data_IF_621899072426
#
_entry.id   IF_621899072426
#
_cell.length_a   1.000
_cell.length_b   1.000
_cell.length_c   1.000
_cell.angle_alpha   90.00
_cell.angle_beta   90.00
_cell.angle_gamma   90.00
#
_symmetry.space_group_name_H-M   'P 1'
#
loop_
_entity.id
_entity.type
_entity.pdbx_description
1 polymer ?
#
# COMPACT_ATOMS: atom_id res chain seq x y z
N UNK A 1 -11.72 -1.09 -5.12
CA UNK A 1 -11.92 -2.10 -4.22
C UNK A 1 -12.30 -3.43 -4.53
N UNK A 2 -12.95 -3.73 -5.08
CA UNK A 2 -13.15 -5.01 -6.21
C UNK A 2 -12.75 -4.52 -7.76
N UNK A 3 -13.28 -4.05 -8.63
CA UNK A 3 -12.90 -3.03 -9.93
C UNK A 3 -11.98 -3.02 -10.24
N UNK A 4 -10.55 -2.13 -9.32
CA UNK A 4 -9.13 -1.78 -9.59
C UNK A 4 -8.20 -2.72 -8.59
N UNK A 5 -8.55 -3.97 -8.03
CA UNK A 5 -7.65 -4.45 -6.99
C UNK A 5 -6.61 -3.69 -6.16
N UNK A 6 -6.93 -2.59 -6.05
CA UNK A 6 -5.82 -1.73 -5.34
C UNK A 6 -5.85 -2.02 -3.61
N UNK A 7 -4.84 -2.21 -3.52
CA UNK A 7 -4.35 -1.95 -1.88
C UNK A 7 -5.00 -0.82 -0.72
N UNK A 8 -5.26 -1.07 -0.12
CA UNK A 8 -5.89 0.56 0.67
C UNK A 8 -4.63 -0.05 2.56
N UNK A 9 -4.35 1.29 2.52
CA UNK A 9 -3.31 1.57 3.72
C UNK A 9 -4.26 1.33 4.71
N UNK A 10 -3.60 1.16 5.95
CA UNK A 10 -4.28 0.43 7.25
C UNK A 10 -5.47 2.18 7.60
N UNK A 11 -5.15 3.33 7.32
CA UNK A 11 -5.26 4.63 8.14
C UNK A 11 -6.28 4.89 7.10
N UNK A 12 -6.40 4.64 5.95
CA UNK A 12 -7.12 4.72 4.75
C UNK A 12 -8.14 4.05 5.01
N UNK A 13 -8.59 2.96 5.35
CA UNK A 13 -9.08 1.61 5.79
C UNK A 13 -10.13 1.99 6.41
N UNK A 14 -9.21 2.95 7.80
CA UNK A 14 -10.15 2.81 8.84
C UNK A 14 -11.01 4.53 8.70
N UNK A 15 -10.57 5.06 7.95
CA UNK A 15 -11.28 6.60 7.54
C UNK A 15 -12.56 6.04 6.34
N UNK A 16 -12.60 4.82 5.31
CA UNK A 16 -13.55 4.47 4.44
C UNK A 16 -14.52 3.43 5.60
N UNK A 17 -14.40 3.54 7.16
CA UNK A 17 -15.26 2.07 7.65
C UNK A 17 -15.01 0.68 7.54
N UNK A 18 -13.98 0.82 6.68
CA UNK A 18 -13.31 -0.77 6.22
C UNK A 18 -12.63 -1.71 7.05
N UNK A 19 -12.25 -0.80 7.76
CA UNK A 19 -11.43 -0.99 9.37
C UNK A 19 -12.43 -0.26 10.86
N UNK A 20 -12.60 -1.27 11.33
CA UNK A 20 -13.15 -0.14 13.09
C UNK A 20 -12.10 0.51 13.63
N UNK A 21 -10.91 -0.30 14.26
CA UNK A 21 -9.96 0.19 14.68
C UNK A 21 -8.57 -0.14 14.47
N UNK A 22 -7.55 0.92 14.24
CA UNK A 22 -6.12 0.54 14.18
C UNK A 22 -5.09 0.36 15.14
N UNK A 23 -4.40 -0.50 15.13
CA UNK A 23 -3.40 -0.39 16.36
C UNK A 23 -1.66 0.09 15.63
N UNK A 24 -1.10 0.91 16.39
CA UNK A 24 0.36 0.83 16.05
C UNK A 24 1.32 0.12 16.31
N UNK A 25 2.33 -0.40 15.71
CA UNK A 25 3.40 -1.45 16.02
C UNK A 25 4.27 -1.09 17.24
N UNK A 26 4.46 -1.73 18.02
CA UNK A 26 5.31 -1.67 19.16
C UNK A 26 6.78 -1.60 18.61
N UNK A 27 7.42 -1.00 19.03
CA UNK A 27 9.06 -0.60 19.07
C UNK A 27 9.65 -2.18 19.64
N UNK A 28 10.81 -2.16 19.38
CA UNK A 28 11.31 -3.62 19.79
C UNK A 28 11.91 -3.22 21.53
N UNK A 29 11.21 -4.53 21.71
CA UNK A 29 11.45 -4.97 23.59
C UNK A 29 12.20 -6.40 23.79
N UNK A 30 11.37 -6.86 25.27
CA UNK A 30 11.96 -8.39 25.33
C UNK A 30 11.84 -9.29 24.57
N UNK A 31 10.75 -9.05 23.46
CA UNK A 31 10.71 -9.80 22.33
C UNK A 31 11.11 -9.38 20.86
N UNK A 32 11.57 -9.63 20.00
CA UNK A 32 11.28 -9.12 18.60
C UNK A 32 9.71 -8.34 18.10
N UNK A 33 10.01 -7.07 17.63
CA UNK A 33 9.25 -6.32 17.47
C UNK A 33 8.37 -6.89 16.62
N UNK A 34 8.11 -7.77 15.41
CA UNK A 34 7.21 -8.15 14.81
C UNK A 34 6.06 -8.83 15.84
N UNK A 35 7.16 -10.25 16.78
CA UNK A 35 6.29 -11.04 17.78
C UNK A 35 5.59 -10.60 18.60
N UNK A 36 6.19 -9.28 19.43
CA UNK A 36 5.81 -8.71 20.68
C UNK A 36 4.36 -7.53 20.08
N UNK A 37 4.33 -7.13 18.47
CA UNK A 37 3.21 -6.38 17.89
C UNK A 37 2.22 -7.83 17.93
N UNK A 38 2.78 -8.78 17.24
CA UNK A 38 1.13 -9.44 17.24
C UNK A 38 0.92 -10.16 18.32
N UNK A 39 1.31 -10.40 19.52
CA UNK A 39 0.71 -10.44 20.63
C UNK A 39 0.13 -9.80 21.28
N UNK A 40 0.52 -8.18 21.14
CA UNK A 40 -0.27 -6.93 21.57
C UNK A 40 -1.52 -6.18 20.72
N UNK A 41 -1.48 -6.93 19.56
CA UNK A 41 -2.82 -6.94 18.06
C UNK A 41 -3.72 -7.97 18.99
N UNK A 42 -3.27 -9.27 19.77
CA UNK A 42 -3.97 -10.15 19.56
C UNK A 42 -4.85 -9.68 21.45
N UNK A 43 -4.19 -9.29 22.05
CA UNK A 43 -4.70 -8.64 23.52
C UNK A 43 -5.87 -7.84 23.74
N UNK A 44 -5.51 -6.72 22.30
CA UNK A 44 -6.47 -5.69 22.03
C UNK A 44 -7.63 -6.04 21.51
N UNK A 45 -7.73 -7.50 20.69
CA UNK A 45 -8.75 -7.76 20.08
C UNK A 45 -9.68 -8.53 21.05
N UNK A 46 -8.72 -9.77 21.67
CA UNK A 46 -9.54 -10.12 23.04
C UNK A 46 -10.20 -9.22 23.87
N UNK A 47 -9.61 -8.50 24.07
CA UNK A 47 -10.12 -7.02 24.94
C UNK A 47 -11.63 -6.39 24.03
N UNK A 48 -11.09 -6.27 23.39
CA UNK A 48 -12.14 -5.60 22.24
C UNK A 48 -13.40 -6.19 22.18
N UNK A 49 -13.33 -7.77 21.97
CA UNK A 49 -14.31 -8.51 22.03
C UNK A 49 -15.06 -9.27 23.15
N UNK A 50 -14.62 -8.80 24.31
CA UNK A 50 -14.96 -8.74 25.71
C UNK A 50 -15.68 -7.79 26.00
N UNK A 51 -15.43 -6.38 25.51
CA UNK A 51 -15.76 -5.31 25.88
C UNK A 51 -17.15 -5.23 24.97
N UNK A 52 -17.40 -5.75 23.92
CA UNK A 52 -18.54 -5.67 22.66
C UNK A 52 -19.67 -6.97 23.53
N UNK A 53 -18.85 -7.69 24.10
CA UNK A 53 -20.05 -8.80 24.73
C UNK A 53 -20.64 -8.56 26.17
N UNK A 54 -19.90 -7.54 26.62
CA UNK A 54 -20.32 -6.61 27.86
C UNK A 54 -20.90 -5.50 27.50
N UNK A 55 -21.41 -5.31 26.32
CA UNK A 55 -22.50 -4.33 25.96
C UNK A 55 -21.75 -2.82 26.17
N UNK A 56 -20.38 -2.78 26.95
CA UNK A 56 -19.57 -1.33 26.80
C UNK A 56 -18.71 -0.75 25.63
N UNK A 57 -19.07 -1.47 24.67
CA UNK A 57 -18.32 -1.10 23.15
C UNK A 57 -19.43 -1.02 22.51
N UNK A 58 -20.05 0.05 21.72
CA UNK A 58 -21.54 0.40 20.89
C UNK A 58 -20.59 0.53 20.10
N UNK A 59 -20.42 -0.04 18.93
CA UNK A 59 -20.00 0.45 17.34
C UNK A 59 -20.31 1.45 16.45
N UNK A 60 -20.69 2.65 17.72
CA UNK A 60 -21.12 3.71 16.55
C UNK A 60 -20.35 4.15 14.84
N UNK A 61 -20.35 3.30 14.16
CA UNK A 61 -19.77 3.76 12.41
C UNK A 61 -20.89 5.19 12.38
N UNK A 62 -20.10 6.51 13.16
CA UNK A 62 -20.83 7.60 12.38
C UNK A 62 -20.50 7.34 10.82
N UNK A 63 -21.09 7.40 9.83
CA UNK A 63 -20.80 7.59 8.87
C UNK A 63 -20.57 9.48 8.41
N UNK A 64 -20.14 9.80 7.81
CA UNK A 64 -19.71 11.38 7.65
C UNK A 64 -21.64 11.98 6.49
N UNK A 65 -21.93 12.90 7.23
CA UNK A 65 -22.85 13.57 6.91
C UNK A 65 -23.40 13.85 5.57
N UNK A 66 -22.28 13.48 4.22
CA UNK A 66 -22.69 13.98 2.80
C UNK A 66 -22.84 12.01 2.65
N UNK A 67 -22.04 11.37 3.39
CA UNK A 67 -22.63 10.27 2.23
C UNK A 67 -24.30 9.59 2.78
N UNK A 68 -24.45 10.16 4.42
CA UNK A 68 -25.65 10.24 5.22
C UNK A 68 -26.80 10.56 3.79
N UNK A 69 -26.59 12.15 3.23
CA UNK A 69 -27.18 12.53 2.28
C UNK A 69 -27.60 11.90 1.11
N UNK A 70 -26.14 11.68 0.75
CA UNK A 70 -26.47 10.65 -0.66
C UNK A 70 -27.21 9.39 -0.67
N UNK A 71 -26.82 8.57 0.16
CA UNK A 71 -27.85 7.53 0.48
C UNK A 71 -29.38 7.84 0.76
N UNK A 72 -29.12 8.79 1.28
CA UNK A 72 -30.98 9.29 1.55
C UNK A 72 -31.79 9.88 0.43
N UNK A 73 -31.07 10.48 -0.74
CA UNK A 73 -31.40 10.78 -1.89
C UNK A 73 -31.85 9.72 -3.22
N UNK A 74 -30.88 8.58 -2.48
CA UNK A 74 -30.85 7.35 -3.48
C UNK A 74 -31.74 6.15 -2.64
N UNK A 75 -31.80 6.49 -1.59
CA UNK A 75 -32.67 5.23 -0.95
C UNK A 75 -34.59 5.91 -1.10
N UNK A 76 -34.27 7.08 -1.67
CA UNK A 76 -35.79 7.49 -1.72
C UNK A 76 -36.50 6.92 -2.97
N UNK A 77 -35.99 6.58 -3.46
CA UNK A 77 -36.92 5.70 -4.69
C UNK A 77 -36.37 4.38 -5.17
N UNK A 78 -37.24 3.43 -5.15
CA UNK A 78 -37.73 2.07 -4.45
C UNK A 78 -37.24 1.15 -3.69
N UNK A 79 -37.41 1.31 -2.27
CA UNK A 79 -37.07 0.04 -1.44
C UNK A 79 -36.78 -1.52 -1.84
N UNK A 80 -37.61 -1.48 -2.55
CA UNK A 80 -38.19 -3.47 -3.30
C UNK A 80 -36.66 -3.90 -3.56
N UNK A 81 -36.21 -2.62 -4.76
CA UNK A 81 -35.10 -3.49 -5.35
C UNK A 81 -33.95 -3.89 -4.37
N UNK A 82 -33.84 -3.69 -3.17
CA UNK A 82 -32.25 -3.98 -2.51
C UNK A 82 -32.29 -5.46 -1.96
N UNK A 83 -33.30 -6.13 -1.96
CA UNK A 83 -33.69 -7.46 -1.56
C UNK A 83 -33.00 -8.41 -2.54
N UNK A 84 -33.79 -8.36 -3.78
CA UNK A 84 -33.73 -8.66 -5.38
C UNK A 84 -32.54 -8.62 -5.61
N UNK A 85 -32.16 -7.27 -5.66
CA UNK A 85 -30.75 -6.87 -6.63
C UNK A 85 -29.97 -8.04 -5.60
N UNK A 86 -30.08 -7.97 -4.04
CA UNK A 86 -28.99 -8.64 -3.06
C UNK A 86 -28.69 -10.26 -3.64
N UNK A 87 -29.77 -10.90 -3.94
CA UNK A 87 -30.24 -12.28 -4.52
C UNK A 87 -30.14 -12.57 -5.50
N UNK A 88 -30.18 -11.59 -6.59
CA UNK A 88 -29.66 -11.96 -8.05
C UNK A 88 -27.93 -11.35 -7.87
N UNK A 89 -27.51 -10.62 -7.53
CA UNK A 89 -26.03 -10.23 -7.25
C UNK A 89 -24.85 -11.24 -6.96
N UNK A 90 -25.93 -12.23 -5.66
CA UNK A 90 -24.91 -13.04 -4.55
C UNK A 90 -25.11 -14.59 -6.00
N UNK A 91 -25.97 -14.59 -6.47
CA UNK A 91 -26.70 -15.72 -8.03
C UNK A 91 -25.87 -15.36 -9.21
N UNK A 92 -25.63 -14.23 -9.71
CA UNK A 92 -24.66 -13.87 -10.75
C UNK A 92 -23.23 -13.42 -10.05
N UNK A 93 -23.12 -13.31 -8.93
CA UNK A 93 -21.51 -12.86 -8.62
C UNK A 93 -21.03 -14.60 -8.75
N UNK A 94 -21.92 -15.53 -8.21
CA UNK A 94 -21.74 -16.92 -7.87
C UNK A 94 -21.08 -17.14 -9.51
N UNK A 95 -22.25 -17.10 -10.52
CA UNK A 95 -22.09 -18.11 -12.00
C UNK A 95 -21.73 -17.31 -12.64
N UNK A 96 -21.02 -15.67 -12.61
CA UNK A 96 -19.89 -15.00 -13.31
C UNK A 96 -18.58 -15.40 -12.97
N UNK A 97 -18.02 -15.94 -11.63
CA UNK A 97 -17.17 -16.09 -11.02
C UNK A 97 -16.63 -16.92 -11.78
N UNK A 98 -17.45 -18.54 -11.78
CA UNK A 98 -16.99 -19.71 -12.20
C UNK A 98 -17.04 -19.13 -13.69
N UNK A 99 -17.60 -18.43 -14.32
CA UNK A 99 -17.93 -18.40 -16.03
C UNK A 99 -16.22 -17.49 -16.35
N UNK A 100 -15.65 -16.38 -15.39
CA UNK A 100 -14.58 -15.81 -15.85
C UNK A 100 -13.66 -16.35 -15.44
N UNK A 101 -12.69 -17.28 -14.30
CA UNK A 101 -12.36 -17.94 -14.27
C UNK A 101 -12.03 -19.44 -15.40
N UNK A 102 -12.90 -19.20 -16.35
CA UNK A 102 -13.03 -20.33 -17.25
C UNK A 102 -12.56 -19.45 -18.96
N UNK A 103 -12.40 -18.19 -18.49
CA UNK A 103 -11.94 -17.04 -19.48
C UNK A 103 -10.51 -17.84 -19.79
N UNK A 104 -10.05 -16.68 -21.11
CA UNK A 104 -8.99 -17.15 -21.95
C UNK A 104 -8.10 -16.24 -21.11
N UNK A 105 -9.19 -14.61 -21.18
CA UNK A 105 -8.21 -13.69 -20.65
C UNK A 105 -7.54 -13.99 -18.94
N UNK A 106 -8.67 -14.74 -18.21
CA UNK A 106 -8.06 -15.06 -16.77
C UNK A 106 -7.23 -16.25 -16.68
N UNK A 107 -7.20 -17.15 -17.41
CA UNK A 107 -6.43 -17.88 -17.65
C UNK A 107 -4.69 -17.20 -18.14
N UNK A 108 -5.04 -16.17 -19.11
CA UNK A 108 -3.46 -15.49 -19.64
C UNK A 108 -2.96 -14.89 -18.00
N UNK A 109 -4.10 -14.24 -17.55
CA UNK A 109 -3.75 -13.17 -16.28
C UNK A 109 -3.01 -14.07 -15.28
N UNK A 110 -3.32 -15.06 -15.08
CA UNK A 110 -3.00 -15.92 -13.86
C UNK A 110 -1.20 -16.54 -14.52
N UNK A 111 -1.14 -16.77 -15.53
CA UNK A 111 0.02 -17.10 -16.18
C UNK A 111 1.24 -15.84 -16.04
N UNK A 112 0.30 -14.84 -16.08
CA UNK A 112 1.41 -13.84 -16.40
C UNK A 112 1.76 -13.76 -14.72
N UNK A 113 0.80 -13.66 -14.11
CA UNK A 113 1.19 -13.84 -12.03
C UNK A 113 2.26 -14.31 -12.04
N UNK A 114 1.68 -15.77 -12.04
CA UNK A 114 3.06 -16.96 -11.97
C UNK A 114 4.55 -16.24 -12.33
N UNK A 115 4.27 -16.15 -13.95
CA UNK A 115 5.74 -15.57 -14.25
C UNK A 115 6.24 -14.59 -13.83
N UNK A 116 5.58 -13.54 -13.24
CA UNK A 116 5.64 -12.34 -12.88
C UNK A 116 6.30 -12.62 -11.24
N UNK A 117 5.86 -13.75 -10.44
CA UNK A 117 6.25 -14.02 -9.64
C UNK A 117 7.62 -14.63 -8.85
N UNK A 118 7.78 -15.31 -10.33
CA UNK A 118 8.87 -16.00 -10.61
C UNK A 118 9.81 -15.17 -10.90
N UNK A 119 9.80 -14.52 -11.87
CA UNK A 119 10.49 -12.78 -11.96
C UNK A 119 11.12 -11.80 -11.17
N UNK A 120 10.43 -12.35 -9.96
CA UNK A 120 10.45 -11.37 -8.70
C UNK A 120 11.64 -12.39 -7.62
N UNK A 121 11.70 -13.24 -7.81
CA UNK A 121 12.36 -14.44 -7.46
C UNK A 121 14.40 -14.13 -7.97
N UNK A 122 15.28 -14.28 -6.95
CA UNK A 122 16.29 -13.88 -7.44
C UNK A 122 16.76 -15.54 -8.07
N UNK A 123 17.06 -15.32 -9.62
CA UNK A 123 17.11 -16.40 -10.25
C UNK A 123 18.50 -16.73 -9.89
N UNK A 124 19.86 -16.50 -9.65
CA UNK A 124 20.98 -16.43 -9.42
C UNK A 124 21.56 -16.91 -8.03
N UNK A 125 20.46 -16.84 -7.44
CA UNK A 125 20.89 -17.15 -5.71
C UNK A 125 21.80 -15.26 -5.32
N UNK A 126 22.05 -15.58 -4.41
CA UNK A 126 22.09 -14.34 -3.49
C UNK A 126 23.14 -13.78 -3.90
N UNK A 127 23.17 -12.46 -4.90
CA UNK A 127 24.04 -12.00 -4.95
C UNK A 127 25.12 -11.04 -3.98
N UNK A 128 25.99 -10.57 -4.44
CA UNK A 128 27.12 -9.64 -3.45
C UNK A 128 26.30 -8.23 -3.14
N UNK A 129 26.06 -8.38 -1.55
CA UNK A 129 24.67 -6.80 -1.10
C UNK A 129 26.01 -5.41 -1.56
N UNK A 130 25.57 -5.09 -3.00
CA UNK A 130 25.49 -3.95 -3.08
C UNK A 130 25.21 -2.84 -2.44
N UNK A 131 26.14 -1.52 -1.74
CA UNK A 131 25.66 -0.50 -1.16
C UNK A 131 26.18 0.59 -1.83
N UNK A 132 26.94 1.15 -2.65
CA UNK A 132 26.78 2.15 -3.25
C UNK A 132 27.03 1.77 -5.24
N UNK A 133 25.85 2.68 -5.38
CA UNK A 133 25.41 2.44 -6.76
C UNK A 133 25.35 4.03 -7.80
N UNK A 134 26.24 3.56 -8.70
CA UNK A 134 26.80 5.34 -9.34
C UNK A 134 26.25 5.42 -9.91
N UNK A 135 24.57 5.28 -10.05
CA UNK A 135 23.80 6.00 -10.91
C UNK A 135 22.28 6.50 -9.94
N UNK A 136 22.48 6.15 -8.44
CA UNK A 136 21.53 5.99 -7.55
C UNK A 136 21.95 7.51 -6.56
N UNK A 137 23.09 6.33 -6.02
CA UNK A 137 23.79 6.96 -4.45
C UNK A 137 25.35 8.36 -5.33
N UNK A 138 26.04 7.89 -6.66
CA UNK A 138 26.24 8.60 -7.00
C UNK A 138 26.17 9.37 -8.06
N UNK A 139 25.30 10.18 -8.11
CA UNK A 139 24.83 10.94 -9.76
C UNK A 139 25.94 11.69 -10.12
N UNK A 140 26.38 11.50 -11.27
CA UNK A 140 27.21 11.63 -12.03
C UNK A 140 26.96 12.42 -13.30
N UNK A 141 26.68 13.29 -13.66
CA UNK A 141 26.60 13.89 -15.12
C UNK A 141 27.67 14.67 -15.57
N UNK A 142 28.00 14.99 -17.15
CA UNK A 142 29.17 15.59 -17.77
C UNK A 142 29.00 17.13 -17.50
N UNK A 143 27.77 17.99 -16.98
CA UNK A 143 27.66 19.75 -16.64
C UNK A 143 26.74 19.57 -15.55
N UNK A 144 27.00 20.45 -14.58
CA UNK A 144 26.03 20.87 -13.51
C UNK A 144 24.62 21.17 -14.19
N UNK A 145 24.29 21.92 -15.29
CA UNK A 145 22.86 22.22 -15.77
C UNK A 145 22.46 20.90 -16.15
N UNK A 146 23.17 19.43 -16.39
CA UNK A 146 22.15 18.30 -16.42
C UNK A 146 22.02 17.78 -15.30
N UNK A 147 23.45 17.65 -14.17
CA UNK A 147 22.90 17.13 -13.17
C UNK A 147 21.86 18.14 -12.21
N UNK A 148 21.80 19.25 -12.23
CA UNK A 148 20.62 20.24 -11.97
C UNK A 148 19.01 19.34 -11.83
N UNK A 149 19.02 19.04 -13.75
CA UNK A 149 17.78 18.82 -14.06
C UNK A 149 17.29 17.31 -13.32
N UNK A 150 18.49 16.41 -13.31
CA UNK A 150 18.73 15.07 -12.64
C UNK A 150 18.09 15.31 -11.39
N UNK A 151 18.62 15.91 -10.81
CA UNK A 151 18.25 16.45 -8.99
C UNK A 151 17.05 16.57 -9.08
N UNK A 152 16.63 17.53 -9.73
CA UNK A 152 15.13 18.42 -9.94
C UNK A 152 14.32 17.49 -10.25
N UNK A 153 14.25 16.10 -10.98
CA UNK A 153 13.82 15.04 -11.69
C UNK A 153 13.04 14.38 -10.26
N UNK A 154 14.15 14.12 -9.45
CA UNK A 154 14.15 12.85 -8.32
C UNK A 154 13.78 14.16 -7.53
N UNK A 155 13.81 15.34 -6.97
CA UNK A 155 13.07 16.31 -5.63
C UNK A 155 11.85 16.17 -5.91
N UNK A 156 11.75 16.35 -6.98
CA UNK A 156 9.80 16.18 -8.25
C UNK A 156 8.57 15.39 -7.58
N UNK A 157 9.62 13.96 -7.59
CA UNK A 157 9.08 12.87 -7.72
C UNK A 157 9.22 12.16 -6.31
N UNK A 158 9.85 12.67 -5.72
CA UNK A 158 9.65 12.68 -4.44
C UNK A 158 8.75 13.35 -3.66
N UNK A 159 8.57 14.53 -4.25
CA UNK A 159 7.40 15.62 -3.65
C UNK A 159 6.21 15.12 -4.11
N UNK A 160 5.94 14.65 -5.53
CA UNK A 160 4.68 14.03 -5.79
C UNK A 160 4.78 12.89 -4.87
N UNK A 161 5.70 12.12 -4.26
CA UNK A 161 5.05 10.66 -3.40
C UNK A 161 4.61 11.38 -2.14
N UNK A 162 5.19 12.41 -0.95
CA UNK A 162 4.42 13.02 -0.22
C UNK A 162 3.15 13.71 -0.20
N UNK A 163 3.08 13.81 -1.17
CA UNK A 163 1.34 14.76 -1.40
C UNK A 163 0.78 13.42 -1.62
N UNK A 164 1.39 12.43 -2.35
CA UNK A 164 0.10 10.95 -1.96
C UNK A 164 0.34 10.32 -0.50
N UNK A 165 0.83 10.91 0.30
CA UNK A 165 0.98 10.39 1.95
C UNK A 165 1.79 8.81 1.80
N UNK A 166 2.72 8.74 0.80
CA UNK A 166 3.77 7.39 0.69
C UNK A 166 4.66 7.61 1.82
N UNK A 167 5.47 8.67 2.02
CA UNK A 167 6.28 9.25 2.93
C UNK A 167 6.02 10.65 3.58
N UNK A 168 6.38 10.57 4.76
CA UNK A 168 6.47 12.00 5.41
C UNK A 168 7.52 12.74 5.00
N UNK A 169 7.37 14.26 5.07
CA UNK A 169 8.64 14.91 4.87
C UNK A 169 9.94 14.98 5.05
N UNK A 170 10.27 14.31 6.85
CA UNK A 170 11.63 14.19 6.90
C UNK A 170 12.27 12.98 6.33
N UNK A 171 11.21 11.56 6.37
CA UNK A 171 11.58 10.57 5.63
C UNK A 171 12.19 11.05 3.81
N UNK A 172 11.54 11.92 2.96
CA UNK A 172 11.96 12.48 1.81
C UNK A 172 13.11 12.98 2.09
N UNK A 173 13.59 14.34 2.99
CA UNK A 173 14.64 14.12 2.80
C UNK A 173 15.98 13.79 3.28
N UNK A 174 15.39 12.72 4.20
CA UNK A 174 16.51 11.75 4.23
C UNK A 174 16.96 10.95 2.95
N UNK A 175 16.00 10.50 1.90
CA UNK A 175 15.86 10.13 1.17
C UNK A 175 17.17 10.95 0.10
N UNK A 176 16.90 12.27 0.17
CA UNK A 176 17.54 13.15 -0.93
C UNK A 176 18.84 13.43 -0.26
N UNK A 177 18.90 13.18 0.87
CA UNK A 177 20.34 13.61 1.37
C UNK A 177 21.39 12.43 1.16
N UNK A 178 21.09 11.07 0.74
CA UNK A 178 21.97 10.11 0.80
C UNK A 178 22.33 10.65 -0.74
N UNK A 179 21.84 11.01 -1.48
CA UNK A 179 22.28 11.64 -3.05
C UNK A 179 23.18 12.38 -2.91
N UNK A 180 24.56 11.80 -3.51
CA UNK A 180 26.22 12.92 -3.84
C UNK A 180 26.22 12.47 -5.05
N UNK A 181 25.60 14.30 -5.56
CA UNK A 181 25.45 14.45 -7.36
C UNK A 181 26.81 15.25 -6.97
N UNK A 182 28.01 14.42 -8.28
CA UNK A 182 29.10 15.26 -8.49
C UNK A 182 29.46 15.27 -10.17
N UNK A 183 30.33 16.01 -10.75
CA UNK A 183 30.85 15.84 -12.01
C UNK A 183 32.17 15.09 -12.80
N UNK A 184 32.25 14.99 -11.25
CA UNK A 184 33.78 13.59 -11.41
C UNK A 184 33.59 12.34 -10.98
N UNK A 185 34.43 11.73 -12.25
CA UNK A 185 33.94 10.67 -12.48
C UNK A 185 35.12 9.84 -11.13
N UNK A 186 35.80 10.50 -10.63
CA UNK A 186 36.63 9.89 -9.31
C UNK A 186 36.06 9.54 -8.63
N UNK A 187 34.58 10.09 -7.96
CA UNK A 187 33.67 9.50 -7.19
C UNK A 187 33.02 8.46 -7.31
N UNK A 188 33.13 7.34 -8.43
CA UNK A 188 32.60 6.58 -8.49
C UNK A 188 33.61 5.46 -8.50
N UNK A 189 34.83 5.38 -8.08
CA UNK A 189 36.08 4.55 -7.54
C UNK A 189 35.65 3.63 -6.32
N UNK A 190 35.03 4.22 -5.76
CA UNK A 190 34.23 3.46 -4.64
C UNK A 190 32.49 2.78 -4.78
N UNK A 191 32.37 2.78 -5.91
CA UNK A 191 30.72 2.31 -6.00
C UNK A 191 30.60 1.02 -6.57
N UNK A 192 30.03 0.28 -6.20
CA UNK A 192 30.05 -1.28 -6.30
C UNK A 192 29.40 -1.56 -7.54
N UNK A 193 28.47 -1.00 -7.74
CA UNK A 193 28.01 -0.96 -9.29
C UNK A 193 27.78 0.15 -9.96
N UNK A 194 28.89 0.31 -11.08
CA UNK A 194 28.80 1.76 -11.59
C UNK A 194 27.47 1.52 -13.36
#
# INVERSE_FOLDING_TARGET
MILTGKTVKAQKAKSIGLVDQIVQPIGPGLKDAAVGTHEYLEQIAVKAAKDMSSGSLKVERKRPTMERMVNYFATRRPLIDSLFLRMARDKVIKATFGELTQTFQSEALIGLFHGSTECKKDKYGRARPTKEVGVIDSLIDTSHDALDRGLKQISNQLDGSVKRKKYSLAERDVFFSQLKPSVDYSDLSNVDVS
#
